data_IF_110499327271
#
_entry.id   IF_110499327271
#
_cell.length_a   1.000
_cell.length_b   1.000
_cell.length_c   1.000
_cell.angle_alpha   90.00
_cell.angle_beta   90.00
_cell.angle_gamma   90.00
#
_symmetry.space_group_name_H-M   'P 1'
#
loop_
_entity.id
_entity.type
_entity.pdbx_description
1 polymer ?
#
# COMPACT_ATOMS: atom_id res chain seq x y z
N UNK A 1 26.51 -48.25 10.33
CA UNK A 1 25.35 -47.04 10.06
C UNK A 1 25.27 -46.21 11.47
N UNK A 2 26.01 -44.87 11.11
CA UNK A 2 26.01 -44.36 12.71
C UNK A 2 24.71 -43.78 13.01
N UNK A 3 24.28 -44.32 14.76
CA UNK A 3 22.91 -43.33 14.83
C UNK A 3 22.96 -42.50 14.92
N UNK A 4 24.04 -41.70 14.59
CA UNK A 4 24.04 -39.96 14.47
C UNK A 4 24.01 -39.49 13.20
N UNK A 5 23.64 -40.32 11.76
CA UNK A 5 23.68 -39.52 10.35
C UNK A 5 21.75 -40.18 10.71
N UNK A 6 21.14 -41.37 11.28
CA UNK A 6 20.01 -41.14 11.49
C UNK A 6 18.89 -39.78 12.46
N UNK A 7 19.71 -39.37 13.44
CA UNK A 7 19.34 -38.54 14.00
C UNK A 7 19.54 -37.19 13.05
N UNK A 8 20.08 -37.13 12.61
CA UNK A 8 20.57 -35.65 11.83
C UNK A 8 19.24 -34.70 11.25
N UNK A 9 18.15 -35.79 10.48
CA UNK A 9 17.45 -34.84 9.62
C UNK A 9 15.94 -34.64 10.84
N UNK A 10 16.25 -35.43 12.00
CA UNK A 10 15.16 -34.93 12.79
C UNK A 10 15.80 -33.45 13.69
N UNK A 11 17.23 -33.28 13.65
CA UNK A 11 17.28 -31.96 14.48
C UNK A 11 17.46 -31.47 14.04
N UNK A 12 17.83 -31.32 12.40
CA UNK A 12 17.81 -29.90 11.64
C UNK A 12 16.13 -30.15 11.46
N UNK A 13 15.41 -30.64 11.21
CA UNK A 13 13.55 -30.27 11.83
C UNK A 13 13.58 -29.98 12.64
N UNK A 14 13.37 -29.92 13.72
CA UNK A 14 13.58 -29.34 15.75
C UNK A 14 14.14 -27.80 15.68
N UNK A 15 15.32 -28.18 15.00
CA UNK A 15 16.26 -26.22 15.03
C UNK A 15 15.35 -25.28 14.31
N UNK A 16 14.84 -26.05 12.93
CA UNK A 16 14.07 -25.07 11.92
C UNK A 16 12.66 -24.53 12.73
N UNK A 17 11.76 -26.18 13.25
CA UNK A 17 10.61 -25.57 14.34
C UNK A 17 10.81 -24.89 15.23
N UNK A 18 11.97 -24.64 16.12
CA UNK A 18 12.59 -23.58 17.06
C UNK A 18 12.70 -22.35 16.54
N UNK A 19 13.28 -22.40 15.64
CA UNK A 19 13.53 -21.07 14.59
C UNK A 19 12.12 -20.24 14.52
N UNK A 20 11.14 -20.83 13.29
CA UNK A 20 10.03 -20.59 12.97
C UNK A 20 8.98 -20.05 14.50
N UNK A 21 8.91 -20.59 15.11
CA UNK A 21 8.72 -20.81 16.73
C UNK A 21 8.59 -19.64 17.40
N UNK A 22 10.13 -19.13 17.22
CA UNK A 22 10.72 -17.63 17.80
C UNK A 22 10.26 -16.75 17.21
N UNK A 23 10.69 -16.86 16.07
CA UNK A 23 10.09 -15.74 15.07
C UNK A 23 8.78 -15.09 14.91
N UNK A 24 7.87 -16.40 15.05
CA UNK A 24 6.41 -16.33 15.26
C UNK A 24 6.54 -15.35 16.71
N UNK A 25 7.10 -15.80 17.92
CA UNK A 25 6.80 -15.25 19.09
C UNK A 25 7.68 -14.03 19.52
N UNK A 26 8.51 -12.98 18.13
CA UNK A 26 8.52 -11.73 18.37
C UNK A 26 7.63 -10.75 17.97
N UNK A 27 6.27 -10.89 17.81
CA UNK A 27 5.46 -10.12 17.72
C UNK A 27 5.56 -9.16 16.70
N UNK A 28 6.50 -9.16 15.55
CA UNK A 28 6.39 -8.57 14.89
C UNK A 28 5.18 -8.56 13.63
N UNK A 29 4.38 -8.09 13.66
CA UNK A 29 3.25 -8.47 12.56
C UNK A 29 3.40 -7.91 11.08
N UNK A 30 3.34 -8.64 10.29
CA UNK A 30 3.88 -8.89 8.99
C UNK A 30 2.94 -7.94 8.23
N UNK A 31 1.63 -7.67 8.97
CA UNK A 31 0.70 -6.97 8.28
C UNK A 31 0.98 -5.24 8.07
N UNK A 32 1.98 -4.76 8.98
CA UNK A 32 2.33 -3.40 9.54
C UNK A 32 4.03 -3.33 8.65
N UNK A 33 4.48 -3.62 7.51
CA UNK A 33 5.36 -3.09 6.99
C UNK A 33 6.27 -1.96 7.85
N UNK A 34 7.16 -1.64 8.16
CA UNK A 34 7.49 -0.69 9.08
C UNK A 34 7.79 0.67 7.63
N UNK A 35 6.79 1.49 7.92
CA UNK A 35 6.69 3.07 7.00
C UNK A 35 8.03 4.07 7.25
N UNK A 36 8.85 4.32 6.27
CA UNK A 36 10.50 5.03 6.94
C UNK A 36 9.87 6.59 6.27
N UNK A 37 8.18 6.74 6.15
CA UNK A 37 7.84 7.99 5.67
C UNK A 37 7.44 8.77 7.40
N UNK A 38 6.71 7.91 8.36
CA UNK A 38 6.11 8.08 9.54
C UNK A 38 6.80 9.16 10.29
N UNK A 39 5.90 10.11 10.51
CA UNK A 39 6.58 11.72 10.78
C UNK A 39 7.02 11.82 10.20
N UNK A 40 7.54 12.22 8.83
CA UNK A 40 8.33 12.97 7.76
C UNK A 40 7.50 13.49 6.82
N UNK A 41 7.97 15.01 6.29
CA UNK A 41 7.26 15.37 5.69
C UNK A 41 7.18 14.88 4.16
N UNK A 42 5.80 14.93 3.23
CA UNK A 42 5.66 14.44 2.32
C UNK A 42 7.08 14.40 1.32
N UNK A 43 7.34 13.88 0.08
CA UNK A 43 8.21 14.01 -0.53
C UNK A 43 7.67 15.08 -2.22
N UNK A 44 8.99 15.82 -2.34
CA UNK A 44 8.49 16.87 -3.15
C UNK A 44 8.25 15.72 -4.75
N UNK A 45 6.55 15.76 -5.34
CA UNK A 45 6.48 15.47 -6.33
C UNK A 45 5.77 16.63 -7.29
N UNK A 46 5.68 16.31 -8.02
CA UNK A 46 4.92 16.52 -9.62
C UNK A 46 3.80 16.00 -10.15
N UNK A 47 2.94 16.26 -9.98
CA UNK A 47 2.02 15.23 -11.32
C UNK A 47 0.60 16.16 -11.47
N UNK A 48 0.35 15.45 -13.39
CA UNK A 48 -0.38 16.46 -14.41
C UNK A 48 -1.58 15.93 -13.09
N UNK A 49 -2.91 16.49 -13.45
CA UNK A 49 -3.53 16.35 -13.37
C UNK A 49 -4.10 15.78 -14.16
N UNK A 50 -5.19 14.58 -14.12
CA UNK A 50 -5.70 13.30 -15.27
C UNK A 50 -6.83 14.04 -16.10
N UNK A 51 -7.62 15.19 -15.48
CA UNK A 51 -8.65 15.93 -16.08
C UNK A 51 -7.91 17.58 -16.93
N UNK A 52 -7.21 17.71 -15.83
CA UNK A 52 -6.66 19.18 -16.56
C UNK A 52 -5.07 18.91 -16.79
N UNK A 53 -4.60 18.83 -18.19
CA UNK A 53 -3.25 18.26 -18.53
C UNK A 53 -2.42 19.81 -17.67
N UNK A 54 -2.79 21.29 -17.97
CA UNK A 54 -2.31 22.26 -17.06
C UNK A 54 -2.50 22.26 -15.94
N UNK A 55 -2.53 21.50 -15.15
CA UNK A 55 -3.08 21.84 -13.99
C UNK A 55 -2.12 20.67 -13.08
N UNK A 56 -1.04 21.32 -12.59
CA UNK A 56 0.09 20.67 -11.73
C UNK A 56 -0.11 20.36 -10.46
N UNK A 57 -0.33 19.00 -9.94
CA UNK A 57 -0.58 18.77 -8.34
C UNK A 57 0.68 18.19 -7.91
N UNK A 58 1.06 19.77 -6.68
CA UNK A 58 2.16 19.19 -5.93
C UNK A 58 1.71 19.18 -4.28
N UNK A 59 2.93 18.97 -3.14
CA UNK A 59 3.00 19.15 -2.08
C UNK A 59 2.14 20.13 -1.74
N UNK A 60 2.47 21.42 -2.02
CA UNK A 60 1.34 22.79 -1.72
C UNK A 60 0.30 22.88 -1.72
N UNK A 61 -0.81 21.86 -2.20
CA UNK A 61 -1.80 21.92 -2.64
C UNK A 61 -2.59 21.24 -1.62
N UNK A 62 -1.89 20.29 -0.88
CA UNK A 62 -2.35 19.11 0.05
C UNK A 62 -1.84 19.79 1.46
N UNK A 63 -0.77 20.98 1.35
CA UNK A 63 -0.44 21.12 2.72
C UNK A 63 -1.48 21.57 3.62
N UNK A 64 -1.58 21.56 4.96
CA UNK A 64 -2.30 21.84 6.21
C UNK A 64 -3.81 21.21 5.85
N UNK A 65 -3.97 20.13 5.07
CA UNK A 65 -5.02 19.35 5.05
C UNK A 65 -5.23 17.73 5.40
N UNK A 66 -6.26 16.83 5.74
CA UNK A 66 -6.07 15.83 5.87
C UNK A 66 -6.51 15.03 4.48
N UNK A 67 -5.00 14.45 4.36
CA UNK A 67 -4.97 13.51 3.22
C UNK A 67 -5.03 11.86 3.25
N UNK A 68 -5.63 11.90 2.44
CA UNK A 68 -5.52 9.85 1.98
C UNK A 68 -5.10 9.97 0.57
N UNK A 69 -3.83 9.89 0.41
CA UNK A 69 -3.08 9.12 -1.14
C UNK A 69 -3.67 7.80 -1.44
N UNK A 70 -3.60 7.62 -2.39
CA UNK A 70 -4.48 6.55 -3.10
C UNK A 70 -3.59 6.03 -4.31
N UNK A 71 -3.15 5.12 -4.74
CA UNK A 71 -2.67 4.59 -5.61
C UNK A 71 -3.59 3.58 -6.11
N UNK A 72 -3.97 3.52 -7.96
CA UNK A 72 -4.80 2.85 -8.90
C UNK A 72 -4.33 2.68 -10.02
N UNK A 73 -4.93 1.89 -10.51
CA UNK A 73 -4.48 1.97 -12.11
C UNK A 73 -6.30 0.94 -12.77
N UNK A 74 -6.98 1.28 -14.04
CA UNK A 74 -8.00 0.39 -14.12
C UNK A 74 -7.78 -0.92 -14.28
N UNK A 75 -6.24 -1.57 -14.46
CA UNK A 75 -6.31 -2.65 -14.58
C UNK A 75 -6.32 -3.81 -13.00
N UNK A 76 -6.31 -3.01 -12.00
CA UNK A 76 -5.64 -3.42 -10.65
C UNK A 76 -7.22 -3.82 -10.13
N UNK A 77 -7.21 -4.83 -9.96
CA UNK A 77 -8.73 -5.80 -9.73
C UNK A 77 -9.17 -5.08 -8.40
N UNK A 78 -7.94 -5.47 -7.39
CA UNK A 78 -8.53 -5.08 -6.20
C UNK A 78 -8.57 -3.31 -5.95
N UNK A 79 -8.02 -2.53 -6.50
CA UNK A 79 -8.41 -1.47 -6.76
C UNK A 79 -9.95 -1.25 -6.85
N UNK A 80 -10.78 -1.39 -7.89
CA UNK A 80 -11.70 -2.03 -8.43
C UNK A 80 -12.94 -2.30 -7.00
N UNK A 81 -12.82 -3.27 -6.04
CA UNK A 81 -13.03 -3.46 -5.00
C UNK A 81 -13.05 -2.59 -3.98
N UNK A 82 -12.11 -1.72 -4.05
CA UNK A 82 -11.98 -0.35 -3.29
C UNK A 82 -12.57 0.76 -3.68
N UNK A 83 -13.17 0.98 -4.52
CA UNK A 83 -13.39 1.89 -5.33
C UNK A 83 -14.28 2.36 -5.13
N UNK A 84 -15.52 1.62 -4.32
CA UNK A 84 -16.74 2.10 -3.41
C UNK A 84 -16.27 2.58 -2.19
N UNK A 85 -15.45 2.54 -1.08
CA UNK A 85 -15.55 2.49 -0.01
C UNK A 85 -13.97 4.10 -0.13
N UNK A 86 -13.88 4.58 -1.04
CA UNK A 86 -13.29 6.04 -1.52
C UNK A 86 -14.96 6.81 -1.38
N UNK A 87 -16.21 6.82 -2.04
CA UNK A 87 -16.72 7.17 -1.84
C UNK A 87 -17.39 7.54 -0.27
N UNK A 88 -17.86 6.25 0.15
CA UNK A 88 -18.51 6.55 1.40
C UNK A 88 -17.19 6.84 2.68
N UNK A 89 -16.00 6.80 2.54
CA UNK A 89 -14.87 7.65 2.81
C UNK A 89 -15.31 9.09 2.74
N UNK A 90 -15.85 9.69 1.86
CA UNK A 90 -15.95 11.60 1.42
C UNK A 90 -16.75 11.50 1.81
N UNK A 91 -18.49 10.98 1.74
CA UNK A 91 -18.93 11.35 2.30
C UNK A 91 -19.23 11.55 3.95
N UNK A 92 -18.81 10.55 4.77
CA UNK A 92 -18.20 10.37 6.26
C UNK A 92 -17.72 11.45 6.63
N UNK A 93 -16.38 11.46 5.86
CA UNK A 93 -15.38 12.71 6.24
C UNK A 93 -15.21 14.05 5.56
N UNK A 94 -15.95 15.09 5.18
CA UNK A 94 -16.05 15.77 4.17
C UNK A 94 -14.49 16.71 4.17
N UNK A 95 -14.01 17.15 5.80
CA UNK A 95 -12.94 17.28 5.58
C UNK A 95 -11.96 17.07 4.80
N UNK A 96 -12.12 15.83 4.36
CA UNK A 96 -10.63 14.51 4.34
C UNK A 96 -10.53 14.85 2.61
N UNK A 97 -9.36 14.91 2.14
CA UNK A 97 -9.28 15.13 1.16
C UNK A 97 -8.39 14.38 0.29
N UNK A 98 -9.21 13.49 -0.70
CA UNK A 98 -8.64 12.06 -1.46
C UNK A 98 -8.14 12.24 -2.30
N UNK A 99 -6.58 12.00 -2.62
CA UNK A 99 -6.06 12.54 -3.81
C UNK A 99 -5.21 10.65 -4.42
N UNK A 100 -5.83 10.78 -5.71
CA UNK A 100 -5.67 9.10 -6.62
C UNK A 100 -4.36 9.74 -7.45
N UNK A 101 -3.24 8.63 -7.04
CA UNK A 101 -2.51 8.23 -8.45
C UNK A 101 -2.95 7.62 -8.91
N UNK A 102 -2.81 7.76 -10.56
CA UNK A 102 -2.85 6.99 -11.44
C UNK A 102 -1.75 5.70 -11.47
N UNK A 103 -1.26 4.67 -11.60
CA UNK A 103 -0.17 4.21 -12.02
C UNK A 103 0.31 3.12 -13.12
N UNK A 104 1.11 3.91 -14.02
CA UNK A 104 1.08 2.99 -15.09
C UNK A 104 -0.23 2.27 -15.95
N UNK A 105 -0.94 3.22 -15.99
CA UNK A 105 -1.82 3.24 -16.68
C UNK A 105 -2.27 4.12 -18.26
N UNK A 106 -3.09 3.87 -19.09
CA UNK A 106 -3.67 4.52 -19.56
C UNK A 106 -4.44 5.93 -19.56
N UNK A 107 -4.56 7.03 -20.00
CA UNK A 107 -4.92 8.47 -19.35
C UNK A 107 -6.69 8.05 -19.82
N UNK A 108 -7.07 7.12 -20.69
CA UNK A 108 -8.80 6.78 -21.11
C UNK A 108 -9.36 6.15 -20.27
N UNK A 109 -8.12 4.70 -20.14
CA UNK A 109 -9.14 3.54 -19.37
C UNK A 109 -8.76 4.19 -18.08
N UNK A 110 -8.19 5.17 -17.62
CA UNK A 110 -7.86 5.58 -15.94
C UNK A 110 -9.39 6.73 -15.71
N UNK A 111 -9.87 7.57 -16.70
CA UNK A 111 -10.78 8.37 -16.78
C UNK A 111 -12.33 7.64 -16.63
N UNK A 112 -11.99 6.29 -17.41
CA UNK A 112 -13.08 5.65 -17.45
C UNK A 112 -13.39 4.32 -16.28
N UNK A 113 -12.59 4.03 -15.34
CA UNK A 113 -12.38 3.36 -14.22
C UNK A 113 -12.55 4.31 -13.16
N UNK A 114 -12.48 5.65 -13.01
CA UNK A 114 -12.80 6.68 -12.13
C UNK A 114 -14.56 7.33 -12.28
N UNK A 115 -15.22 6.64 -13.29
CA UNK A 115 -16.69 7.12 -13.90
C UNK A 115 -17.39 5.95 -13.52
N UNK A 116 -17.04 4.80 -13.38
CA UNK A 116 -17.46 3.76 -12.78
C UNK A 116 -18.27 3.71 -11.24
#
# INVERSE_FOLDING_TARGET
>A
MNRLIILTPLIILLTICVFILLYLLDNKDPNKPPSVLINKNIPLFESKSLYDSYNLVTPKDIKNKKVLINFFASWCLPCKVEHPLFFELSESYPDLYILGFNHKDDEQDAKKYLSE
#
